data_IF_539416412441
#
_entry.id   IF_539416412441
#
_cell.length_a   1.000
_cell.length_b   1.000
_cell.length_c   1.000
_cell.angle_alpha   90.00
_cell.angle_beta   90.00
_cell.angle_gamma   90.00
#
_symmetry.space_group_name_H-M   'P 1'
#
loop_
_entity.id
_entity.type
_entity.pdbx_description
1 polymer ?
#
# COMPACT_ATOMS: atom_id res chain seq x y z
N UNK A 1 -3.55 35.63 -1.52
CA UNK A 1 -2.27 34.79 -1.88
C UNK A 1 -2.30 33.63 -1.95
N UNK A 2 -1.94 32.88 -3.03
CA UNK A 2 -1.93 31.31 -3.17
C UNK A 2 -1.54 30.52 -2.23
N UNK A 3 -1.96 29.83 -1.30
CA UNK A 3 -1.62 28.98 -0.68
C UNK A 3 -1.22 27.80 -0.68
N UNK A 4 -0.72 27.68 -2.40
CA UNK A 4 -0.67 25.69 -2.23
C UNK A 4 -1.52 24.74 -1.70
N UNK A 5 -2.21 25.30 -1.32
CA UNK A 5 -3.15 23.88 -0.89
C UNK A 5 -3.47 23.47 -1.87
N UNK A 6 -4.00 23.57 -3.37
CA UNK A 6 -4.39 22.76 -4.03
C UNK A 6 -3.04 21.37 -4.18
N UNK A 7 -1.91 21.80 -4.73
CA UNK A 7 -0.66 20.96 -4.22
C UNK A 7 -0.91 20.79 -2.92
N UNK A 8 -1.20 20.42 -1.54
CA UNK A 8 -0.83 20.02 -0.87
C UNK A 8 -2.29 19.08 -0.69
N UNK A 9 -3.61 18.86 -1.65
CA UNK A 9 -4.61 18.30 -1.66
C UNK A 9 -4.49 16.94 -2.59
N UNK A 10 -3.82 17.46 -4.14
CA UNK A 10 -3.32 16.44 -5.11
C UNK A 10 -2.21 15.53 -3.57
N UNK A 11 -1.08 16.17 -3.57
CA UNK A 11 0.15 15.08 -3.03
C UNK A 11 -0.99 14.12 -2.10
N UNK A 12 -2.24 14.64 -1.09
CA UNK A 12 -2.74 13.88 -0.33
C UNK A 12 -3.41 12.88 -0.90
N UNK A 13 -4.35 13.12 -2.16
CA UNK A 13 -4.82 12.23 -2.59
C UNK A 13 -4.07 11.10 -3.34
N UNK A 14 -2.70 11.68 -4.16
CA UNK A 14 -1.67 10.54 -4.03
C UNK A 14 -0.70 9.59 -3.18
N UNK A 15 -0.69 10.20 -1.91
CA UNK A 15 -0.46 9.29 -0.77
C UNK A 15 -1.32 8.30 -0.61
N UNK A 16 -2.92 8.45 -0.20
CA UNK A 16 -3.77 7.68 -0.04
C UNK A 16 -4.46 7.19 -1.48
N UNK A 17 -4.15 7.60 -2.19
CA UNK A 17 -5.15 6.64 -3.78
C UNK A 17 -4.43 6.24 -4.39
N UNK A 18 -3.03 6.23 -4.57
CA UNK A 18 -2.32 6.34 -5.88
C UNK A 18 -2.51 4.57 -6.48
N UNK A 19 -2.72 3.45 -5.55
CA UNK A 19 -3.10 1.98 -6.56
C UNK A 19 -4.37 2.59 -7.07
N UNK A 20 -5.24 3.27 -6.72
CA UNK A 20 -6.21 3.16 -7.95
C UNK A 20 -6.56 4.18 -9.21
N UNK A 21 -5.30 5.34 -8.90
CA UNK A 21 -5.10 6.18 -10.09
C UNK A 21 -4.25 5.53 -10.64
N UNK A 22 -3.56 5.12 -10.45
CA UNK A 22 -2.28 4.16 -11.00
C UNK A 22 -2.97 3.38 -11.94
N UNK A 23 -3.97 2.08 -11.76
CA UNK A 23 -5.14 1.37 -12.54
C UNK A 23 -5.89 1.94 -13.37
N UNK A 24 -6.34 3.55 -13.20
CA UNK A 24 -7.41 3.64 -13.66
C UNK A 24 -9.01 3.75 -12.94
N UNK A 25 -8.60 3.10 -12.10
CA UNK A 25 -10.13 2.94 -11.04
C UNK A 25 -10.61 4.71 -10.75
N UNK A 26 -9.85 5.43 -10.20
CA UNK A 26 -10.40 7.11 -8.91
C UNK A 26 -9.16 7.65 -10.40
N UNK A 27 -10.73 8.74 -10.48
CA UNK A 27 -10.40 10.10 -11.15
C UNK A 27 -11.09 10.55 -10.68
N UNK A 28 -9.68 12.15 -10.30
CA UNK A 28 -10.29 12.74 -9.18
C UNK A 28 -9.74 14.24 -9.39
N UNK A 29 -10.52 15.44 -10.03
CA UNK A 29 -10.27 16.46 -10.31
C UNK A 29 -9.90 17.56 -8.57
N UNK A 30 -8.85 18.65 -8.92
CA UNK A 30 -8.73 19.41 -7.72
C UNK A 30 -8.26 20.81 -8.54
N UNK A 31 -9.57 21.69 -8.30
CA UNK A 31 -9.28 23.01 -8.73
C UNK A 31 -8.49 23.41 -9.90
N UNK A 32 -9.10 22.34 -11.33
CA UNK A 32 -9.08 22.18 -12.48
C UNK A 32 -7.62 21.27 -12.65
N UNK A 33 -7.28 20.64 -11.54
CA UNK A 33 -6.21 20.05 -11.99
C UNK A 33 -6.61 18.72 -11.77
N UNK A 34 -6.49 17.87 -13.56
CA UNK A 34 -6.93 16.38 -13.41
C UNK A 34 -6.07 15.47 -12.98
N UNK A 35 -6.39 14.71 -12.04
CA UNK A 35 -5.65 13.46 -11.12
C UNK A 35 -6.09 12.09 -11.74
N UNK A 36 -5.80 11.53 -13.12
CA UNK A 36 -6.01 9.90 -13.15
C UNK A 36 -4.82 9.29 -13.98
N UNK A 37 -5.18 8.30 -14.79
CA UNK A 37 -3.61 7.57 -15.05
C UNK A 37 -3.03 8.24 -16.00
N UNK A 38 -3.47 9.11 -16.91
CA UNK A 38 -2.34 9.48 -18.10
C UNK A 38 -1.66 11.01 -17.72
N UNK A 39 -2.00 11.38 -16.12
CA UNK A 39 -1.62 12.72 -15.68
C UNK A 39 -0.41 12.13 -14.39
N UNK A 40 -0.80 10.89 -14.06
CA UNK A 40 0.12 10.33 -12.80
C UNK A 40 1.42 10.73 -12.77
N UNK A 41 2.23 10.39 -14.23
CA UNK A 41 3.87 10.33 -13.84
C UNK A 41 3.91 11.58 -13.95
N UNK A 42 3.40 12.79 -14.46
CA UNK A 42 3.97 14.52 -14.26
C UNK A 42 3.48 14.50 -13.25
N UNK A 43 2.60 14.73 -12.37
CA UNK A 43 2.31 14.62 -11.35
C UNK A 43 2.94 14.02 -10.15
N UNK A 44 3.99 12.83 -10.31
CA UNK A 44 4.52 12.27 -9.07
C UNK A 44 5.45 12.89 -9.43
N UNK A 45 6.35 13.55 -10.64
CA UNK A 45 7.07 14.24 -10.64
C UNK A 45 7.01 15.85 -9.83
N UNK A 46 6.15 16.74 -10.05
CA UNK A 46 6.06 17.74 -9.71
C UNK A 46 5.55 18.07 -8.48
N UNK A 47 4.79 16.98 -7.95
CA UNK A 47 4.59 17.13 -6.65
C UNK A 47 5.46 16.25 -5.79
N UNK A 48 6.77 16.17 -5.77
CA UNK A 48 7.63 14.98 -4.79
C UNK A 48 7.48 16.19 -3.17
N UNK A 49 7.92 17.33 -3.07
CA UNK A 49 7.72 18.05 -2.16
C UNK A 49 6.67 18.17 -0.74
N UNK A 50 5.65 17.98 -1.37
CA UNK A 50 4.18 17.59 -0.65
C UNK A 50 3.97 16.32 -0.69
N UNK A 51 5.03 15.21 -0.67
CA UNK A 51 4.17 14.15 0.02
C UNK A 51 5.19 13.59 1.29
N UNK A 52 3.69 13.25 1.89
CA UNK A 52 3.81 13.22 3.51
C UNK A 52 4.24 11.71 3.75
N UNK A 53 3.67 10.79 3.19
CA UNK A 53 3.68 9.55 3.15
C UNK A 53 4.11 8.55 2.11
N UNK A 54 5.70 8.93 1.57
CA UNK A 54 6.36 8.13 0.65
C UNK A 54 5.90 8.07 -0.52
N UNK A 55 4.68 8.08 -1.30
CA UNK A 55 3.90 8.10 -2.26
C UNK A 55 4.99 7.71 -3.65
N UNK A 56 6.10 8.64 -3.17
CA UNK A 56 7.26 8.69 -4.34
C UNK A 56 7.76 7.19 -4.86
N UNK A 57 7.66 6.57 -3.19
CA UNK A 57 8.48 5.67 -3.20
C UNK A 57 7.72 4.17 -3.79
N UNK A 58 6.35 4.75 -3.44
CA UNK A 58 5.31 3.48 -4.31
C UNK A 58 5.20 3.14 -5.17
N UNK A 59 5.26 4.59 -5.68
CA UNK A 59 5.22 4.46 -7.30
C UNK A 59 6.28 3.82 -8.20
N UNK A 60 7.48 3.99 -7.42
CA UNK A 60 8.40 3.83 -8.08
C UNK A 60 8.82 1.95 -8.27
N UNK A 61 7.81 1.69 -6.52
CA UNK A 61 8.01 -0.01 -6.84
C UNK A 61 6.80 -0.40 -7.86
N UNK A 62 5.75 0.36 -8.08
CA UNK A 62 4.86 -0.06 -9.16
C UNK A 62 5.07 -0.09 -10.53
N UNK A 63 5.75 0.92 -10.77
CA UNK A 63 6.51 1.38 -11.95
C UNK A 63 7.96 0.53 -12.67
N UNK A 64 8.74 0.27 -11.55
CA UNK A 64 10.28 -0.57 -12.01
C UNK A 64 9.95 -1.71 -12.46
N UNK A 65 9.97 -2.21 -13.11
CA UNK A 65 9.90 -3.51 -13.58
C UNK A 65 10.73 -4.50 -13.88
N UNK A 66 12.30 -4.00 -13.76
CA UNK A 66 13.19 -3.90 -13.55
C UNK A 66 13.79 -4.44 -12.40
N UNK A 67 13.81 -3.61 -11.15
CA UNK A 67 14.28 -3.67 -10.16
C UNK A 67 13.22 -4.24 -9.03
N UNK A 68 11.82 -4.21 -9.33
CA UNK A 68 11.21 -4.56 -8.49
C UNK A 68 11.14 -6.19 -8.81
N UNK A 69 10.66 -6.51 -7.54
CA UNK A 69 9.78 -8.24 -7.18
C UNK A 69 8.45 -8.48 -7.39
N UNK A 70 7.69 -9.19 -7.46
CA UNK A 70 6.05 -9.57 -7.27
C UNK A 70 6.29 -10.99 -6.85
N UNK A 71 5.42 -11.29 -5.18
CA UNK A 71 5.12 -12.29 -4.87
C UNK A 71 4.34 -12.42 -4.68
N UNK A 72 3.18 -13.59 -4.69
CA UNK A 72 1.59 -13.58 -4.55
C UNK A 72 1.76 -15.23 -3.33
N UNK A 73 0.20 -14.80 -2.60
CA UNK A 73 -0.10 -15.78 -1.83
C UNK A 73 -1.34 -16.13 -1.83
N UNK A 74 -2.04 -16.80 -1.55
CA UNK A 74 -3.21 -17.46 -1.48
C UNK A 74 -3.65 -17.95 -0.38
N UNK A 75 -4.48 -17.43 0.62
CA UNK A 75 -5.07 -17.22 1.55
C UNK A 75 -6.30 -18.48 1.29
N UNK A 76 -6.02 -19.78 2.10
CA UNK A 76 -7.09 -20.56 1.79
C UNK A 76 -8.15 -21.22 2.85
N UNK A 77 -7.25 -21.80 4.14
CA UNK A 77 -7.16 -22.07 5.24
C UNK A 77 -8.35 -22.19 5.89
N UNK A 78 -8.37 -20.44 5.64
CA UNK A 78 -9.90 -19.81 6.98
C UNK A 78 -10.87 -19.16 5.65
N UNK A 79 -11.95 -19.71 5.47
CA UNK A 79 -12.94 -18.80 4.29
C UNK A 79 -13.45 -17.61 4.74
N UNK A 80 -13.19 -17.27 6.32
CA UNK A 80 -13.29 -15.74 6.59
C UNK A 80 -12.82 -14.68 6.33
N UNK A 81 -11.29 -15.12 6.20
CA UNK A 81 -10.37 -14.23 5.96
C UNK A 81 -9.50 -15.25 4.38
N UNK A 82 -10.18 -15.49 3.68
CA UNK A 82 -9.62 -15.74 2.55
C UNK A 82 -9.57 -15.06 1.29
N UNK A 83 -8.22 -14.94 0.52
CA UNK A 83 -7.94 -13.86 -0.45
C UNK A 83 -6.79 -14.40 -1.11
N UNK A 84 -6.58 -13.17 -1.93
CA UNK A 84 -4.89 -13.24 -2.42
C UNK A 84 -3.81 -12.14 -2.28
N UNK A 85 -2.94 -12.15 -1.69
CA UNK A 85 -2.36 -11.38 -1.45
C UNK A 85 -0.87 -11.17 -2.23
N UNK A 86 -1.07 -10.06 -2.80
CA UNK A 86 0.19 -9.54 -4.23
C UNK A 86 1.22 -8.83 -3.31
N UNK A 87 2.26 -9.18 -3.44
CA UNK A 87 3.87 -7.90 -2.90
C UNK A 87 4.54 -7.78 -3.94
N UNK A 88 4.75 -6.78 -3.93
CA UNK A 88 5.47 -5.70 -4.56
C UNK A 88 6.82 -5.28 -4.15
N UNK A 89 8.00 -5.47 -4.09
CA UNK A 89 9.18 -5.29 -3.28
C UNK A 89 10.30 -4.68 -4.23
N UNK A 90 11.14 -3.73 -4.17
CA UNK A 90 12.09 -3.23 -4.33
C UNK A 90 13.33 -2.53 -3.05
N UNK A 91 14.12 -2.54 -3.45
CA UNK A 91 15.44 -2.21 -2.26
C UNK A 91 15.91 -1.33 -3.37
N UNK A 92 16.25 0.00 -2.57
CA UNK A 92 16.98 1.27 -2.81
C UNK A 92 17.62 1.81 -1.46
N UNK A 93 19.22 2.42 -1.79
CA UNK A 93 19.07 2.51 -0.10
C UNK A 93 18.68 3.89 0.15
N UNK A 94 17.86 4.88 -0.26
CA UNK A 94 17.16 5.53 -0.13
C UNK A 94 15.95 5.31 0.79
N UNK A 95 14.93 4.48 0.49
CA UNK A 95 13.86 4.04 0.84
C UNK A 95 13.45 3.52 2.00
N UNK A 96 12.05 3.98 2.70
CA UNK A 96 11.99 4.34 4.00
C UNK A 96 11.73 2.82 4.84
N UNK A 97 11.83 1.72 4.55
CA UNK A 97 11.29 0.28 4.59
C UNK A 97 10.42 -0.06 5.07
N UNK A 98 9.20 0.48 4.03
CA UNK A 98 7.80 0.44 4.67
C UNK A 98 6.97 0.09 3.63
N UNK A 99 6.07 -0.95 4.00
CA UNK A 99 4.75 -1.49 3.10
C UNK A 99 3.79 -0.97 2.43
N UNK A 100 3.09 -0.49 1.60
CA UNK A 100 1.92 0.39 1.63
C UNK A 100 0.61 -0.95 1.37
N UNK A 101 0.05 -1.11 2.43
CA UNK A 101 -1.11 -2.13 2.44
C UNK A 101 -2.28 -1.76 2.17
N UNK A 102 -2.61 -1.91 0.77
CA UNK A 102 -3.71 -1.79 -0.31
C UNK A 102 -4.83 -2.68 -0.30
N UNK A 103 -5.88 -2.13 -0.02
CA UNK A 103 -7.12 -2.17 -0.26
C UNK A 103 -7.89 -3.05 -2.11
N UNK A 104 -8.69 -4.15 -2.25
CA UNK A 104 -8.92 -4.11 -3.43
C UNK A 104 -9.60 -3.09 -4.59
N UNK A 105 -10.25 -2.28 -3.14
CA UNK A 105 -10.54 -0.64 -4.00
C UNK A 105 -9.22 -0.06 -4.71
N UNK A 106 -8.02 0.14 -4.15
CA UNK A 106 -7.23 0.79 -4.41
C UNK A 106 -6.51 1.98 -3.32
N UNK A 107 -7.91 1.83 -2.33
CA UNK A 107 -6.93 2.71 -1.33
C UNK A 107 -6.02 2.13 -0.55
N UNK A 108 -4.91 3.37 -0.26
CA UNK A 108 -3.99 2.68 0.98
C UNK A 108 -5.07 2.18 2.11
N UNK A 109 -4.83 1.90 3.05
CA UNK A 109 -4.75 1.60 4.40
C UNK A 109 -4.12 2.37 5.24
N UNK A 110 -2.64 1.63 5.29
CA UNK A 110 -1.92 2.29 6.49
C UNK A 110 -0.72 1.51 5.55
N UNK A 111 0.44 2.81 6.25
CA UNK A 111 2.41 2.00 5.88
C UNK A 111 2.87 1.03 6.94
N UNK A 112 2.94 -0.47 6.70
CA UNK A 112 3.20 -1.13 7.52
C UNK A 112 4.96 -1.51 7.43
N UNK A 113 5.64 -1.06 8.99
CA UNK A 113 7.01 -0.59 9.10
C UNK A 113 7.11 -1.82 9.84
N UNK A 114 8.46 -1.86 10.53
CA UNK A 114 9.39 -3.12 11.70
C UNK A 114 9.21 -4.50 10.67
N UNK A 115 9.19 -4.29 9.31
CA UNK A 115 9.40 -5.88 8.89
C UNK A 115 10.77 -6.26 8.57
N UNK A 116 11.50 -5.33 8.66
CA UNK A 116 13.03 -5.87 8.88
C UNK A 116 13.83 -4.93 8.93
N UNK A 117 14.83 -4.50 9.73
CA UNK A 117 15.54 -3.44 9.88
C UNK A 117 16.57 -3.26 9.13
N UNK A 118 16.99 -4.13 8.38
CA UNK A 118 18.89 -4.19 7.75
C UNK A 118 19.22 -3.54 6.76
N UNK A 119 17.58 -4.42 5.71
CA UNK A 119 18.18 -3.55 4.42
C UNK A 119 16.99 -2.71 4.32
N UNK A 120 17.25 -1.46 3.33
CA UNK A 120 16.37 -0.18 2.68
C UNK A 120 15.68 -0.71 1.49
N UNK A 121 14.46 -1.05 1.55
CA UNK A 121 13.20 -1.58 1.10
C UNK A 121 11.93 -0.47 0.69
N UNK A 122 10.75 -0.42 -0.27
CA UNK A 122 9.85 -0.28 -0.20
C UNK A 122 9.25 -1.13 -0.72
N UNK A 123 8.01 -1.41 -0.62
CA UNK A 123 6.53 -2.61 -0.99
C UNK A 123 4.80 -2.03 -1.09
N UNK A 124 4.44 -2.60 -1.54
CA UNK A 124 3.17 -2.90 -2.09
C UNK A 124 2.21 -4.05 -1.88
N UNK A 125 1.49 -3.67 -1.04
CA UNK A 125 1.00 -5.34 -0.45
C UNK A 125 -1.11 -4.90 -1.20
N UNK A 126 -0.79 -5.67 -2.14
CA UNK A 126 -2.36 -5.19 -3.01
C UNK A 126 -3.19 -6.69 -2.04
N UNK A 127 -4.37 -6.47 -1.50
CA UNK A 127 -5.37 -7.58 -0.39
C UNK A 127 -6.38 -7.77 -1.73
N UNK A 128 -7.01 -8.87 -1.77
CA UNK A 128 -8.10 -9.32 -3.10
C UNK A 128 -8.80 -10.21 -2.62
N UNK A 129 -10.17 -10.10 -2.45
CA UNK A 129 -10.88 -11.31 -1.95
C UNK A 129 -11.78 -10.08 -1.63
N UNK A 130 -12.94 -10.71 -1.82
CA UNK A 130 -14.30 -10.05 -1.11
C UNK A 130 -14.19 -10.89 0.39
N UNK A 131 -13.75 -11.92 1.29
CA UNK A 131 -13.98 -12.71 2.66
C UNK A 131 -12.38 -11.36 3.26
N UNK A 132 -11.42 -11.35 2.87
CA UNK A 132 -10.70 -10.51 3.56
C UNK A 132 -10.84 -9.14 3.29
N UNK A 133 -11.24 -8.47 2.46
CA UNK A 133 -11.35 -7.20 2.68
C UNK A 133 -12.71 -7.09 3.16
N UNK A 134 -13.84 -7.33 3.38
CA UNK A 134 -14.86 -7.57 4.15
C UNK A 134 -14.54 -8.03 5.53
N UNK A 135 -13.57 -8.54 6.56
CA UNK A 135 -12.64 -9.15 7.24
C UNK A 135 -11.96 -7.49 7.93
N UNK A 136 -11.37 -7.24 7.24
CA UNK A 136 -10.43 -6.31 7.39
C UNK A 136 -10.94 -4.62 7.96
N UNK A 137 -11.91 -4.55 6.86
CA UNK A 137 -12.69 -3.49 7.07
C UNK A 137 -13.60 -3.24 8.31
N UNK A 138 -14.09 -4.40 9.07
CA UNK A 138 -14.78 -4.35 10.06
C UNK A 138 -13.33 -4.24 10.98
N UNK A 139 -12.56 -4.43 11.29
CA UNK A 139 -11.43 -3.61 12.32
C UNK A 139 -10.93 -3.13 12.16
N UNK A 140 -10.85 -1.88 11.01
CA UNK A 140 -10.65 -0.59 10.27
C UNK A 140 -10.71 0.61 11.61
N UNK A 141 -10.11 1.05 12.26
CA UNK A 141 -10.71 2.15 12.92
C UNK A 141 -11.50 3.25 12.22
N UNK A 142 -12.19 4.30 12.76
CA UNK A 142 -12.71 5.21 12.53
C UNK A 142 -12.02 6.17 11.29
N UNK A 143 -10.81 6.37 11.44
CA UNK A 143 -9.61 7.22 10.14
C UNK A 143 -10.00 6.14 9.41
N UNK A 144 -9.96 5.36 9.39
CA UNK A 144 -9.61 4.20 8.37
C UNK A 144 -8.37 4.11 7.96
N UNK A 145 -7.40 4.25 9.01
CA UNK A 145 -5.75 4.63 8.74
C UNK A 145 -5.43 3.47 9.81
N UNK A 146 -6.15 2.20 10.47
CA UNK A 146 -5.19 0.86 10.82
C UNK A 146 -6.36 0.19 11.22
N UNK A 147 -6.17 -1.13 11.78
CA UNK A 147 -6.84 -2.08 11.72
C UNK A 147 -6.28 -2.30 13.57
N UNK A 148 -7.59 -2.22 14.31
CA UNK A 148 -7.65 -2.72 15.91
C UNK A 148 -8.17 -4.08 16.23
N UNK A 149 -7.40 -4.70 16.91
CA UNK A 149 -7.80 -6.26 16.97
C UNK A 149 -8.71 -6.41 18.32
N UNK A 150 -8.80 -5.30 19.51
CA UNK A 150 -10.22 -5.17 19.78
C UNK A 150 -11.34 -5.15 19.20
N UNK A 151 -11.56 -5.09 17.76
CA UNK A 151 -12.75 -5.07 17.09
C UNK A 151 -12.91 -6.05 16.36
N UNK A 152 -12.26 -7.11 16.83
CA UNK A 152 -11.79 -8.56 15.89
C UNK A 152 -13.26 -9.82 17.03
N UNK A 153 -13.61 -10.32 16.97
CA UNK A 153 -14.57 -11.25 17.96
C UNK A 153 -13.41 -12.05 17.63
N UNK A 154 -12.74 -12.84 16.92
CA UNK A 154 -11.91 -13.94 17.46
C UNK A 154 -10.67 -13.44 17.11
N UNK A 155 -10.25 -12.84 18.47
CA UNK A 155 -8.34 -13.31 18.22
C UNK A 155 -7.06 -13.92 17.84
N UNK A 156 -7.85 -15.51 18.05
CA UNK A 156 -6.74 -15.93 17.80
C UNK A 156 -6.87 -16.52 15.92
N UNK A 157 -8.16 -15.97 15.27
CA UNK A 157 -8.04 -15.65 14.03
C UNK A 157 -7.37 -14.66 13.50
N UNK A 158 -7.49 -13.19 14.38
CA UNK A 158 -6.63 -12.11 13.68
C UNK A 158 -5.14 -12.25 14.30
N UNK A 159 -4.82 -12.79 14.79
CA UNK A 159 -3.46 -13.27 15.21
C UNK A 159 -2.80 -13.98 14.33
N UNK A 160 -3.41 -14.49 14.06
CA UNK A 160 -3.03 -16.08 13.36
C UNK A 160 -2.88 -15.44 11.20
N UNK A 161 -3.72 -14.21 11.28
CA UNK A 161 -3.96 -13.17 9.56
C UNK A 161 -2.77 -12.12 9.71
N UNK A 162 -2.50 -11.91 11.08
CA UNK A 162 -1.15 -10.61 11.12
C UNK A 162 -0.08 -11.30 10.92
N UNK A 163 -0.02 -12.52 11.46
CA UNK A 163 1.23 -13.16 11.56
C UNK A 163 2.11 -13.69 10.44
N UNK A 164 0.61 -14.41 9.48
CA UNK A 164 0.75 -14.79 8.04
C UNK A 164 1.40 -13.97 7.17
N UNK A 165 0.55 -12.69 7.13
CA UNK A 165 1.23 -11.44 6.43
C UNK A 165 2.12 -11.23 6.81
N UNK A 166 3.01 -10.74 7.89
CA UNK A 166 4.38 -10.37 8.49
C UNK A 166 5.22 -11.64 8.27
N UNK A 167 4.75 -12.93 8.02
CA UNK A 167 5.70 -14.06 7.29
C UNK A 167 5.78 -13.76 6.42
N UNK A 168 5.29 -13.63 5.25
CA UNK A 168 4.86 -13.57 3.77
C UNK A 168 5.98 -12.32 3.34
N UNK A 169 5.71 -11.46 3.65
CA UNK A 169 6.67 -9.82 3.52
C UNK A 169 8.04 -10.38 4.22
N UNK A 170 8.31 -10.88 5.14
CA UNK A 170 9.99 -11.30 5.69
C UNK A 170 10.11 -12.35 4.86
N UNK A 171 9.46 -13.14 4.61
CA UNK A 171 10.39 -14.59 3.70
C UNK A 171 10.48 -13.66 2.43
N UNK A 172 9.32 -13.16 1.63
CA UNK A 172 9.44 -12.34 0.57
C UNK A 172 11.01 -11.23 0.01
N UNK A 173 10.91 -10.62 1.18
CA UNK A 173 12.52 -9.82 1.43
C UNK A 173 13.56 -10.33 1.60
N UNK A 174 13.50 -11.57 2.20
CA UNK A 174 14.84 -11.95 2.50
C UNK A 174 15.25 -13.17 1.35
N UNK A 175 13.85 -13.30 0.28
CA UNK A 175 13.95 -13.98 -0.81
C UNK A 175 15.42 -13.31 -1.51
N UNK A 176 14.95 -11.72 -1.86
CA UNK A 176 15.44 -10.81 -2.57
C UNK A 176 16.93 -10.62 -2.05
N UNK A 177 17.20 -10.75 -1.23
CA UNK A 177 19.36 -10.59 -0.27
C UNK A 177 19.81 -11.35 -0.80
N UNK A 178 19.43 -13.12 -1.74
CA UNK A 178 20.03 -14.11 -1.87
C UNK A 178 20.28 -13.70 -3.39
N UNK A 179 19.74 -12.45 -4.10
CA UNK A 179 20.20 -12.16 -5.29
C UNK A 179 21.27 -11.47 -5.72
#
# INVERSE_FOLDING_TARGET
GETGWEHQMVASILDGFLYAIYTGSLVVDVDGITINKETLPDLMDSHKEYFKEHADEYYRVLTDNENARSFTLELKDDPATSGTLTLRLMIEPTFNRRVAMIRQTGMKIKDKGNINGIVPFAGTLLIEGDAINSYLRNLENPQHLAWEKERADNKAQYNQLMKTMLKFMKDSLNSMKDE
#
